data_IF_365108737080
#
_entry.id   IF_365108737080
#
_cell.length_a   1.000
_cell.length_b   1.000
_cell.length_c   1.000
_cell.angle_alpha   90.00
_cell.angle_beta   90.00
_cell.angle_gamma   90.00
#
_symmetry.space_group_name_H-M   'P 1'
#
loop_
_entity.id
_entity.type
_entity.pdbx_description
1 polymer ?
#
# COMPACT_ATOMS: atom_id res chain seq x y z
N UNK A 1 19.97 11.69 -36.77
CA UNK A 1 18.73 11.01 -36.97
C UNK A 1 19.26 9.46 -36.65
N UNK A 2 18.93 9.00 -35.37
CA UNK A 2 17.99 7.48 -35.28
C UNK A 2 17.44 7.03 -34.00
N UNK A 3 16.34 7.21 -33.96
CA UNK A 3 15.63 6.78 -32.65
C UNK A 3 15.88 5.73 -32.36
N UNK A 4 16.45 4.98 -30.85
CA UNK A 4 16.19 3.85 -30.36
C UNK A 4 15.02 3.88 -29.13
N UNK A 5 14.13 2.90 -29.76
CA UNK A 5 13.04 2.65 -28.44
C UNK A 5 13.29 1.33 -27.50
N UNK A 6 13.60 1.82 -26.17
CA UNK A 6 13.67 0.68 -25.36
C UNK A 6 12.46 0.42 -24.99
N UNK A 7 12.21 -0.68 -25.38
CA UNK A 7 10.90 -1.73 -24.82
C UNK A 7 12.05 -2.93 -23.81
N UNK A 8 11.65 -2.89 -22.68
CA UNK A 8 11.87 -3.91 -21.91
C UNK A 8 12.27 -5.20 -22.17
N UNK A 9 12.66 -5.77 -23.38
CA UNK A 9 12.90 -7.34 -23.67
C UNK A 9 13.53 -7.71 -24.02
N UNK A 10 14.87 -6.86 -23.30
CA UNK A 10 16.21 -7.46 -23.69
C UNK A 10 16.90 -8.08 -22.45
N UNK A 11 16.81 -9.48 -22.23
CA UNK A 11 17.72 -10.35 -21.24
C UNK A 11 17.24 -11.24 -19.96
N UNK A 12 16.45 -11.75 -20.15
CA UNK A 12 15.94 -12.82 -19.50
C UNK A 12 15.55 -14.24 -19.93
N UNK A 13 16.50 -15.43 -19.63
CA UNK A 13 17.05 -16.95 -20.35
C UNK A 13 16.24 -17.25 -19.22
N UNK A 14 15.25 -18.37 -19.69
CA UNK A 14 14.34 -19.61 -19.20
C UNK A 14 15.49 -20.37 -18.47
N UNK A 15 15.34 -21.29 -17.46
CA UNK A 15 16.29 -22.58 -17.11
C UNK A 15 15.36 -23.30 -16.51
N UNK A 16 15.66 -24.54 -16.58
CA UNK A 16 14.19 -26.07 -16.67
C UNK A 16 14.41 -26.46 -14.98
N UNK A 17 13.84 -26.85 -14.78
CA UNK A 17 13.18 -28.13 -13.49
C UNK A 17 14.24 -29.02 -12.66
N UNK A 18 14.47 -28.76 -11.87
CA UNK A 18 15.01 -30.14 -11.03
C UNK A 18 16.01 -29.41 -9.60
N UNK A 19 14.61 -29.87 -8.52
CA UNK A 19 15.67 -30.44 -6.94
C UNK A 19 16.07 -29.38 -6.25
N UNK A 20 15.51 -28.34 -5.16
CA UNK A 20 15.77 -27.56 -4.64
C UNK A 20 15.73 -28.11 -3.04
N UNK A 21 17.13 -28.55 -2.62
CA UNK A 21 16.93 -28.92 -1.19
C UNK A 21 17.28 -27.21 -0.52
N UNK A 22 16.79 -27.39 0.87
CA UNK A 22 16.59 -26.44 1.68
C UNK A 22 17.69 -26.12 2.46
N UNK A 23 17.87 -24.37 3.02
CA UNK A 23 18.77 -24.21 4.15
C UNK A 23 18.10 -22.81 4.78
N UNK A 24 18.07 -22.88 5.82
CA UNK A 24 17.15 -21.82 7.18
C UNK A 24 17.90 -20.77 7.33
N UNK A 25 17.04 -19.86 8.11
CA UNK A 25 16.60 -18.90 8.45
C UNK A 25 16.62 -17.09 7.51
N UNK A 26 15.98 -16.30 8.07
CA UNK A 26 15.81 -15.11 7.30
C UNK A 26 14.79 -15.39 6.42
N UNK A 27 14.24 -16.19 5.84
CA UNK A 27 13.34 -16.68 4.81
C UNK A 27 11.79 -16.74 4.78
N UNK A 28 11.24 -15.41 4.19
CA UNK A 28 10.11 -15.68 3.18
C UNK A 28 10.52 -14.86 1.77
N UNK A 29 11.19 -15.01 1.57
CA UNK A 29 11.82 -14.69 -0.12
C UNK A 29 10.54 -15.23 -0.89
N UNK A 30 10.42 -14.46 -1.84
CA UNK A 30 8.44 -15.13 -2.29
C UNK A 30 8.85 -16.20 -3.50
N UNK A 31 7.57 -17.11 -3.57
CA UNK A 31 7.66 -18.19 -4.25
C UNK A 31 8.70 -18.42 -5.34
N UNK A 32 9.45 -19.65 -5.47
CA UNK A 32 10.94 -19.71 -5.94
C UNK A 32 10.61 -19.21 -7.88
N UNK A 33 9.60 -18.89 -8.04
CA UNK A 33 8.84 -18.78 -9.54
C UNK A 33 9.40 -17.15 -9.89
N UNK A 34 9.05 -16.45 -8.82
CA UNK A 34 9.82 -15.06 -8.68
C UNK A 34 10.75 -14.99 -8.12
N UNK A 35 11.73 -15.36 -8.05
CA UNK A 35 13.02 -15.36 -7.84
C UNK A 35 13.96 -15.34 -9.38
N UNK A 36 13.24 -15.42 -10.15
CA UNK A 36 13.44 -15.48 -11.11
C UNK A 36 13.16 -14.15 -12.30
N UNK A 37 12.73 -13.53 -11.60
CA UNK A 37 12.50 -11.97 -11.75
C UNK A 37 13.48 -11.15 -11.50
N UNK A 38 14.02 -10.78 -11.65
CA UNK A 38 15.54 -10.20 -11.30
C UNK A 38 15.21 -8.96 -10.67
N UNK A 39 14.21 -8.80 -9.15
CA UNK A 39 14.55 -8.11 -8.44
C UNK A 39 15.85 -8.58 -6.95
N UNK A 40 16.98 -8.32 -7.24
CA UNK A 40 17.85 -7.93 -7.06
C UNK A 40 18.24 -8.09 -5.51
N UNK A 41 18.33 -9.85 -4.89
CA UNK A 41 18.64 -9.99 -3.59
C UNK A 41 19.80 -9.40 -2.94
N UNK A 42 20.78 -8.71 -3.66
CA UNK A 42 22.48 -7.93 -3.36
C UNK A 42 22.43 -7.34 -3.50
N UNK A 43 20.98 -5.88 -3.23
CA UNK A 43 21.07 -4.24 -4.14
C UNK A 43 21.02 -3.73 -2.20
N UNK A 44 22.27 -3.73 -1.26
CA UNK A 44 21.92 -3.18 -0.20
C UNK A 44 21.52 -1.29 -0.56
N UNK A 45 21.97 -1.11 -1.55
CA UNK A 45 21.73 0.39 -1.81
C UNK A 45 19.54 0.77 -2.25
N UNK A 46 19.02 -0.80 -2.25
CA UNK A 46 17.53 -0.91 -2.51
C UNK A 46 16.90 0.07 -0.54
N UNK A 47 17.87 -0.24 -0.02
CA UNK A 47 17.46 0.28 1.38
C UNK A 47 18.24 1.18 2.32
N UNK A 48 19.17 1.91 1.18
CA UNK A 48 20.36 2.93 1.78
C UNK A 48 20.24 3.69 0.73
N UNK A 49 19.49 3.70 -0.28
CA UNK A 49 19.06 5.00 -1.13
C UNK A 49 17.46 5.73 -1.14
N UNK A 50 16.48 5.25 -1.20
CA UNK A 50 15.38 5.26 -1.21
C UNK A 50 14.45 5.93 -0.14
N UNK A 51 14.76 7.26 -0.27
CA UNK A 51 13.78 7.63 0.64
C UNK A 51 12.10 7.87 0.38
N UNK A 52 11.51 7.12 1.17
CA UNK A 52 10.08 6.90 0.81
C UNK A 52 9.40 8.32 1.27
N UNK A 53 8.81 9.10 0.10
CA UNK A 53 7.99 10.29 -0.03
C UNK A 53 6.49 10.47 0.21
N UNK A 54 5.84 10.57 1.36
CA UNK A 54 3.90 10.66 1.16
C UNK A 54 3.55 11.59 0.28
N UNK A 55 3.32 12.51 0.02
CA UNK A 55 2.47 13.25 -0.72
C UNK A 55 0.87 13.33 -0.20
N UNK A 56 0.29 14.19 0.17
CA UNK A 56 -0.90 14.69 -0.34
C UNK A 56 -1.08 15.11 -1.60
N UNK A 57 -2.06 14.75 -2.10
CA UNK A 57 -2.15 14.82 -3.93
C UNK A 57 -3.89 15.38 -4.17
N UNK A 58 -3.86 15.64 -5.53
CA UNK A 58 -5.43 15.69 -6.45
C UNK A 58 -5.63 14.39 -6.60
N UNK A 59 -7.14 14.55 -6.85
CA UNK A 59 -8.19 13.35 -7.26
C UNK A 59 -7.24 12.87 -8.69
N UNK A 60 -6.89 13.62 -9.59
CA UNK A 60 -6.09 13.44 -10.89
C UNK A 60 -5.16 13.00 -10.71
N UNK A 61 -4.46 13.53 -9.54
CA UNK A 61 -2.71 12.70 -9.15
C UNK A 61 -3.17 11.42 -8.87
N UNK A 62 -3.44 11.45 -7.68
CA UNK A 62 -4.14 10.46 -7.32
C UNK A 62 -4.63 8.78 -8.44
N UNK A 63 -5.69 9.27 -9.26
CA UNK A 63 -5.85 8.46 -10.22
C UNK A 63 -4.69 7.75 -11.39
N UNK A 64 -4.27 8.73 -11.73
CA UNK A 64 -2.63 8.64 -12.24
C UNK A 64 -1.98 7.58 -11.59
N UNK A 65 -1.61 7.90 -10.33
CA UNK A 65 -0.44 7.11 -9.39
C UNK A 65 -1.09 5.76 -8.89
N UNK A 66 -2.56 5.25 -8.90
CA UNK A 66 -2.93 4.75 -9.11
C UNK A 66 -2.82 3.28 -10.14
N UNK A 67 -2.92 3.92 -11.61
CA UNK A 67 -2.85 3.08 -12.79
C UNK A 67 -1.47 3.17 -12.87
N UNK A 68 0.04 3.80 -12.26
CA UNK A 68 1.26 3.51 -12.50
C UNK A 68 1.48 2.30 -11.40
N UNK A 69 1.17 2.28 -10.17
CA UNK A 69 0.99 1.75 -9.59
C UNK A 69 0.57 0.34 -9.54
N UNK A 70 -0.86 -0.35 -10.42
CA UNK A 70 -1.55 -1.12 -11.14
C UNK A 70 -0.46 -1.58 -12.04
N UNK A 71 -0.08 -0.64 -13.41
CA UNK A 71 0.93 -1.07 -14.17
C UNK A 71 1.67 -1.97 -13.39
N UNK A 72 2.95 -1.02 -12.93
CA UNK A 72 4.22 -1.31 -12.87
C UNK A 72 3.71 -3.22 -11.82
N UNK A 73 2.94 -3.51 -11.09
CA UNK A 73 2.89 -4.74 -10.54
C UNK A 73 2.59 -5.43 -11.28
N UNK A 74 1.78 -5.70 -12.46
CA UNK A 74 1.49 -6.17 -13.39
C UNK A 74 2.53 -6.49 -14.48
N UNK A 75 3.64 -5.36 -15.06
CA UNK A 75 4.67 -5.42 -15.81
C UNK A 75 5.35 -6.03 -15.24
N UNK A 76 6.22 -5.58 -13.56
CA UNK A 76 7.14 -6.51 -12.82
C UNK A 76 6.49 -8.20 -12.64
N UNK A 77 5.83 -8.52 -13.25
CA UNK A 77 5.17 -10.23 -13.03
C UNK A 77 4.41 -10.58 -12.13
N UNK A 78 4.76 -9.75 -10.62
CA UNK A 78 3.89 -9.75 -9.55
C UNK A 78 2.99 -11.10 -9.26
N UNK A 79 2.04 -10.90 -10.73
CA UNK A 79 0.88 -11.99 -10.58
C UNK A 79 0.68 -12.63 -11.39
N UNK A 80 1.51 -12.83 -12.18
CA UNK A 80 2.23 -13.97 -13.21
C UNK A 80 1.96 -15.28 -12.99
N UNK A 81 1.89 -15.99 -11.84
CA UNK A 81 1.53 -17.00 -10.86
C UNK A 81 0.56 -17.40 -10.44
N UNK A 82 -0.45 -16.20 -10.60
CA UNK A 82 -1.82 -16.39 -10.09
C UNK A 82 -2.76 -16.34 -11.53
N UNK A 83 -2.95 -17.67 -11.69
CA UNK A 83 -4.07 -17.50 -12.83
C UNK A 83 -5.58 -16.73 -12.92
N UNK A 84 -6.10 -16.64 -11.59
CA UNK A 84 -6.91 -15.90 -11.40
C UNK A 84 -7.29 -15.23 -10.14
N UNK A 85 -6.77 -14.16 -9.85
CA UNK A 85 -6.54 -13.57 -8.43
C UNK A 85 -7.82 -13.85 -7.39
N UNK A 86 -8.91 -13.41 -7.58
CA UNK A 86 -10.47 -13.91 -7.55
C UNK A 86 -10.44 -14.85 -6.69
N UNK A 87 -10.18 -16.01 -7.68
CA UNK A 87 -10.49 -17.24 -7.15
C UNK A 87 -9.39 -17.55 -6.25
N UNK A 88 -8.12 -17.45 -6.62
CA UNK A 88 -7.14 -18.38 -5.22
C UNK A 88 -7.28 -17.30 -4.04
N UNK A 89 -7.97 -15.75 -4.08
CA UNK A 89 -8.28 -15.23 -2.67
C UNK A 89 -9.32 -16.28 -1.55
N UNK A 90 -10.50 -16.46 -2.94
CA UNK A 90 -11.34 -17.49 -1.70
C UNK A 90 -10.68 -18.47 -1.79
N UNK A 91 -10.01 -19.51 -2.22
CA UNK A 91 -9.17 -20.64 -1.93
C UNK A 91 -8.52 -20.63 -0.57
N UNK A 92 -7.75 -19.56 -0.44
CA UNK A 92 -6.96 -19.55 0.21
C UNK A 92 -7.69 -18.65 1.56
N UNK A 93 -8.61 -18.67 1.86
CA UNK A 93 -9.67 -17.36 2.88
C UNK A 93 -10.81 -19.06 3.60
N UNK A 94 -10.86 -19.47 2.64
CA UNK A 94 -11.59 -21.02 3.13
C UNK A 94 -10.51 -22.09 4.01
N UNK A 95 -9.81 -21.68 4.01
CA UNK A 95 -8.43 -22.76 5.11
C UNK A 95 -8.25 -22.11 5.90
N UNK A 96 -8.30 -23.15 7.00
CA UNK A 96 -7.79 -22.91 8.62
C UNK A 96 -6.08 -22.38 8.81
N UNK A 97 -5.43 -22.80 7.83
CA UNK A 97 -4.10 -22.77 8.06
C UNK A 97 -3.35 -22.61 7.37
N UNK A 98 -2.91 -21.24 7.18
CA UNK A 98 -1.93 -20.58 5.60
C UNK A 98 -0.24 -21.07 5.55
N UNK A 99 -0.03 -21.93 4.39
CA UNK A 99 1.46 -21.78 4.01
C UNK A 99 2.11 -19.81 3.61
N UNK A 100 3.05 -20.08 4.14
CA UNK A 100 3.94 -18.34 4.11
C UNK A 100 3.93 -18.23 1.76
N UNK A 101 3.45 -19.29 1.42
CA UNK A 101 3.32 -18.82 0.19
C UNK A 101 1.74 -18.44 -0.35
N UNK A 102 0.72 -19.28 0.32
CA UNK A 102 0.02 -18.76 0.42
C UNK A 102 -0.33 -17.03 0.90
N UNK A 103 0.08 -16.71 1.88
CA UNK A 103 0.31 -15.51 2.73
C UNK A 103 0.59 -14.29 1.59
N UNK A 104 1.60 -14.66 0.79
CA UNK A 104 2.24 -14.04 -0.36
C UNK A 104 0.84 -14.08 -1.65
N UNK A 105 0.44 -15.01 -1.69
CA UNK A 105 -0.83 -15.00 -3.13
C UNK A 105 -2.10 -14.28 -2.13
N UNK A 106 -2.38 -14.41 -1.22
CA UNK A 106 -3.17 -13.66 -1.06
C UNK A 106 -2.90 -12.08 -0.49
N UNK A 107 -1.29 -11.64 -0.45
CA UNK A 107 -1.30 -10.18 -0.47
C UNK A 107 -0.86 -9.72 -1.83
N UNK A 108 -0.79 -10.22 -2.91
CA UNK A 108 -1.05 -10.10 -4.49
C UNK A 108 -2.11 -9.75 -4.62
N UNK A 109 -2.68 -10.98 -4.58
CA UNK A 109 -4.72 -11.03 -4.84
C UNK A 109 -5.54 -9.98 -4.02
N UNK A 110 -5.24 -9.48 -2.81
CA UNK A 110 -5.98 -8.06 -2.01
C UNK A 110 -4.87 -6.88 -2.63
N UNK A 111 -4.08 -6.49 -2.86
CA UNK A 111 -3.45 -5.59 -3.50
C UNK A 111 -3.96 -5.23 -5.06
N UNK A 112 -4.26 -6.37 -5.85
CA UNK A 112 -5.21 -6.41 -6.90
C UNK A 112 -6.54 -5.94 -7.17
N UNK A 113 -7.07 -6.71 -6.02
CA UNK A 113 -8.73 -6.40 -6.15
C UNK A 113 -8.99 -5.01 -5.14
N UNK A 114 -7.92 -4.38 -4.62
CA UNK A 114 -8.26 -3.10 -4.07
C UNK A 114 -7.57 -1.87 -5.25
N UNK A 115 -6.53 -1.96 -6.15
CA UNK A 115 -6.03 -1.58 -6.82
C UNK A 115 -7.19 -1.58 -8.24
N UNK A 116 -8.42 -2.45 -8.63
CA UNK A 116 -9.00 -2.36 -9.44
C UNK A 116 -10.61 -1.18 -9.01
N UNK A 117 -10.64 -1.71 -7.40
CA UNK A 117 -11.70 -1.02 -6.83
C UNK A 117 -11.44 0.85 -7.19
N UNK A 118 -9.86 0.54 -6.39
CA UNK A 118 -9.71 2.38 -6.13
C UNK A 118 -9.29 3.09 -7.43
N UNK A 119 -8.90 2.44 -8.36
CA UNK A 119 -9.06 3.16 -10.12
C UNK A 119 -10.32 3.43 -10.70
N UNK A 120 -11.58 2.45 -10.33
CA UNK A 120 -12.96 2.45 -10.70
C UNK A 120 -13.76 3.73 -9.98
N UNK A 121 -13.05 3.50 -8.80
CA UNK A 121 -14.03 4.86 -7.66
C UNK A 121 -13.41 5.69 -7.96
N UNK A 122 -11.58 6.00 -8.68
CA UNK A 122 -11.24 7.49 -8.38
C UNK A 122 -11.89 7.93 -10.29
N UNK A 123 -11.56 7.06 -11.32
CA UNK A 123 -12.33 7.18 -12.44
C UNK A 123 -13.94 7.69 -12.87
N UNK A 124 -14.92 7.13 -11.71
CA UNK A 124 -16.01 7.52 -11.65
C UNK A 124 -15.99 8.94 -10.81
N UNK A 125 -15.49 9.13 -9.85
CA UNK A 125 -15.74 10.51 -9.03
C UNK A 125 -15.21 11.67 -10.26
N UNK A 126 -14.01 11.50 -11.26
CA UNK A 126 -13.21 12.25 -11.97
C UNK A 126 -14.82 12.23 -12.80
N UNK A 127 -15.67 11.33 -13.62
CA UNK A 127 -16.65 11.46 -14.55
C UNK A 127 -17.64 12.43 -13.78
N UNK A 128 -17.98 12.27 -12.49
CA UNK A 128 -19.30 12.84 -12.16
C UNK A 128 -18.90 14.01 -11.25
N UNK A 129 -18.10 15.04 -11.71
CA UNK A 129 -17.67 16.52 -11.30
C UNK A 129 -18.31 16.67 -9.96
N UNK A 130 -17.52 15.85 -8.99
CA UNK A 130 -17.69 15.98 -7.54
C UNK A 130 -19.09 16.93 -6.79
N UNK A 131 -19.57 17.34 -7.31
CA UNK A 131 -20.87 18.43 -6.97
C UNK A 131 -22.22 17.53 -6.53
N UNK A 132 -22.80 16.46 -6.61
CA UNK A 132 -24.23 15.74 -6.28
C UNK A 132 -23.78 14.50 -5.63
N UNK A 133 -23.07 13.85 -5.39
CA UNK A 133 -22.82 12.27 -4.78
C UNK A 133 -22.92 12.40 -3.33
N UNK A 134 -21.92 13.12 -2.36
CA UNK A 134 -21.21 12.66 -1.30
C UNK A 134 -21.52 14.17 -0.54
N UNK A 135 -22.85 14.68 -0.31
CA UNK A 135 -22.63 15.95 0.44
C UNK A 135 -22.50 15.43 1.71
N UNK A 136 -21.18 16.39 2.20
CA UNK A 136 -21.33 16.37 3.93
C UNK A 136 -19.38 15.05 3.88
N UNK A 137 -19.06 14.35 3.28
CA UNK A 137 -18.05 13.95 3.16
C UNK A 137 -17.01 14.43 2.04
N UNK A 138 -15.58 14.46 2.95
CA UNK A 138 -14.45 15.29 2.71
C UNK A 138 -13.30 13.72 2.10
N UNK A 139 -12.72 14.16 0.91
CA UNK A 139 -11.66 13.37 0.67
C UNK A 139 -10.57 13.52 0.33
N UNK A 140 -9.37 13.06 0.82
CA UNK A 140 -8.13 13.27 0.70
C UNK A 140 -7.46 12.07 0.71
N UNK A 141 -6.41 12.44 -0.28
CA UNK A 141 -5.85 11.29 -1.22
C UNK A 141 -4.26 11.80 -0.46
N UNK A 142 -3.64 10.39 -0.44
CA UNK A 142 -2.39 10.37 -0.70
C UNK A 142 -1.55 9.40 -1.25
N UNK A 143 -0.25 9.34 -1.92
CA UNK A 143 0.83 8.81 -2.57
C UNK A 143 1.79 8.74 -1.80
N UNK A 144 2.34 7.34 -1.88
CA UNK A 144 3.29 7.23 -1.10
C UNK A 144 4.71 7.24 -2.62
N UNK A 145 5.47 7.60 -2.55
CA UNK A 145 6.47 7.59 -3.68
C UNK A 145 7.59 7.24 -3.20
N UNK A 146 8.27 6.29 -3.99
CA UNK A 146 9.99 6.15 -4.11
C UNK A 146 11.12 7.22 -4.91
N UNK A 147 11.87 7.93 -4.51
CA UNK A 147 12.83 8.32 -4.97
C UNK A 147 14.24 8.00 -5.58
N UNK A 148 14.54 8.17 -6.20
CA UNK A 148 15.89 7.76 -7.30
C UNK A 148 17.01 9.03 -6.90
N UNK A 149 18.36 8.31 -6.26
CA UNK A 149 19.57 9.39 -6.21
C UNK A 149 20.87 8.46 -7.07
N UNK A 150 21.48 9.43 -7.52
CA UNK A 150 21.61 9.99 -8.46
C UNK A 150 22.23 9.85 -10.24
N UNK A 151 22.08 10.32 -11.03
CA UNK A 151 22.89 10.19 -12.44
C UNK A 151 22.38 11.54 -13.05
N UNK A 152 23.18 12.91 -13.12
CA UNK A 152 22.60 13.92 -13.85
C UNK A 152 21.63 14.50 -15.03
N UNK A 153 20.47 13.80 -14.79
CA UNK A 153 19.51 14.61 -15.53
C UNK A 153 18.39 14.75 -15.01
N UNK A 154 18.13 16.39 -14.46
CA UNK A 154 16.82 16.78 -14.00
C UNK A 154 15.19 15.74 -14.17
N UNK A 155 14.23 15.94 -13.44
CA UNK A 155 13.00 15.35 -13.38
C UNK A 155 12.45 14.29 -13.70
N UNK A 156 14.11 13.07 -13.37
CA UNK A 156 13.21 11.59 -13.30
C UNK A 156 12.54 10.66 -12.44
N UNK A 157 11.48 10.18 -12.32
CA UNK A 157 11.04 9.34 -11.98
C UNK A 157 10.43 9.00 -10.69
N UNK A 158 9.78 10.01 -10.07
CA UNK A 158 8.68 9.54 -8.60
C UNK A 158 7.91 7.82 -9.08
N UNK A 159 8.24 7.09 -8.45
CA UNK A 159 7.47 5.93 -8.80
C UNK A 159 6.19 5.76 -7.77
N UNK A 160 4.98 5.70 -8.05
CA UNK A 160 4.12 5.27 -6.65
C UNK A 160 4.19 3.97 -6.03
N UNK A 161 4.25 3.92 -4.76
CA UNK A 161 4.99 2.74 -3.83
C UNK A 161 3.68 2.35 -2.99
N UNK A 162 2.53 3.31 -3.08
CA UNK A 162 1.50 3.17 -2.28
C UNK A 162 0.48 4.29 -2.80
N UNK A 163 -0.96 4.25 -2.29
CA UNK A 163 -1.91 5.01 -2.05
C UNK A 163 -2.69 4.73 -1.11
N UNK A 164 -3.29 6.28 -0.83
CA UNK A 164 -4.18 5.94 0.74
C UNK A 164 -5.30 6.88 0.12
N UNK A 165 -6.41 6.59 0.25
CA UNK A 165 -7.70 7.61 0.65
C UNK A 165 -8.29 7.45 1.78
N UNK A 166 -8.13 8.74 2.67
CA UNK A 166 -8.88 9.54 3.41
C UNK A 166 -9.72 9.91 3.57
N UNK A 167 -11.04 9.78 4.44
CA UNK A 167 -12.74 10.28 4.06
C UNK A 167 -12.82 10.78 5.51
N UNK A 168 -13.42 11.94 5.95
CA UNK A 168 -13.93 12.78 7.40
C UNK A 168 -14.86 13.52 6.48
N UNK A 169 -15.68 13.37 7.67
CA UNK A 169 -17.01 14.22 7.50
C UNK A 169 -16.51 15.64 8.40
N UNK A 170 -17.02 16.81 8.14
CA UNK A 170 -17.16 18.22 8.85
C UNK A 170 -18.25 18.24 9.61
N UNK A 171 -19.71 17.35 9.73
CA UNK A 171 -20.81 17.41 10.24
C UNK A 171 -20.34 16.99 11.61
N UNK A 172 -20.62 17.75 12.76
CA UNK A 172 -20.46 17.83 14.25
C UNK A 172 -21.82 17.05 14.92
N UNK A 173 -23.04 16.47 14.09
CA UNK A 173 -23.61 15.26 14.37
C UNK A 173 -23.94 14.35 14.83
N UNK A 174 -22.30 13.47 14.74
CA UNK A 174 -22.12 12.53 15.40
C UNK A 174 -20.45 12.64 15.31
N UNK A 175 -19.69 11.73 16.72
CA UNK A 175 -18.59 11.29 17.07
C UNK A 175 -17.99 10.23 15.68
N UNK A 176 -17.85 10.94 14.60
CA UNK A 176 -17.71 10.29 13.75
C UNK A 176 -16.24 10.18 13.74
N UNK A 177 -15.28 9.35 13.75
CA UNK A 177 -13.87 9.14 13.60
C UNK A 177 -13.27 9.05 11.68
N UNK A 178 -12.70 9.75 11.30
CA UNK A 178 -11.83 10.06 10.05
C UNK A 178 -11.40 8.25 9.26
N UNK A 179 -11.67 8.64 8.35
CA UNK A 179 -11.74 6.57 7.80
C UNK A 179 -10.54 6.37 6.67
N UNK A 180 -9.91 5.71 6.98
CA UNK A 180 -8.99 5.39 6.06
C UNK A 180 -9.47 3.96 5.15
N UNK A 181 -10.33 4.65 4.03
CA UNK A 181 -10.89 3.89 3.20
C UNK A 181 -10.04 2.70 2.47
N UNK A 182 -8.92 3.27 2.14
CA UNK A 182 -8.15 2.11 0.93
C UNK A 182 -6.72 2.42 1.38
N UNK A 183 -5.84 1.53 1.70
CA UNK A 183 -4.68 1.58 2.10
C UNK A 183 -3.93 0.25 1.10
N UNK A 184 -3.44 0.46 0.26
CA UNK A 184 -2.87 -0.05 -0.05
C UNK A 184 -0.73 0.26 -0.79
N UNK A 185 -0.12 -0.42 -0.46
CA UNK A 185 0.90 -0.73 -0.61
C UNK A 185 1.72 -1.79 -1.79
N UNK A 186 2.64 -1.74 -2.70
CA UNK A 186 3.16 -2.47 -3.58
C UNK A 186 3.65 -4.05 -2.85
N UNK A 187 2.91 -5.06 -3.60
CA UNK A 187 3.34 -6.44 -2.67
C UNK A 187 5.00 -6.76 -2.16
N UNK A 188 6.12 -5.79 -3.13
CA UNK A 188 7.44 -5.78 -2.94
C UNK A 188 7.75 -5.04 -2.07
N UNK A 189 6.85 -4.34 -1.37
CA UNK A 189 7.21 -3.23 -0.32
C UNK A 189 7.01 -3.41 1.27
N UNK A 190 8.00 -3.72 2.03
CA UNK A 190 7.13 -3.66 3.62
C UNK A 190 7.78 -2.59 4.38
N UNK A 191 6.72 -2.34 5.63
CA UNK A 191 7.21 -1.57 6.31
C UNK A 191 7.17 0.07 6.09
N UNK A 192 6.64 0.28 4.79
CA UNK A 192 6.34 1.97 4.51
C UNK A 192 4.58 1.97 4.77
N UNK A 193 4.02 1.20 5.13
CA UNK A 193 2.64 1.83 5.34
C UNK A 193 1.94 2.88 6.28
N UNK A 194 2.83 2.48 7.32
CA UNK A 194 3.03 3.56 8.73
C UNK A 194 3.20 5.00 8.29
N UNK A 195 3.83 5.11 7.22
CA UNK A 195 4.33 6.65 6.41
C UNK A 195 2.73 7.16 5.97
N UNK A 196 1.91 6.28 5.17
CA UNK A 196 0.98 7.17 4.89
C UNK A 196 -0.27 6.86 5.98
N UNK A 197 -0.29 6.29 7.08
CA UNK A 197 -0.84 6.36 8.78
C UNK A 197 -0.65 7.16 8.99
N UNK A 198 0.70 7.65 9.07
CA UNK A 198 1.58 8.84 9.93
C UNK A 198 0.63 10.30 9.19
N UNK A 199 0.44 9.93 7.82
CA UNK A 199 -0.18 11.37 7.37
C UNK A 199 -2.05 11.27 7.44
N UNK A 200 -2.14 10.05 7.90
CA UNK A 200 -4.00 9.73 7.81
C UNK A 200 -3.77 10.60 9.65
N UNK A 201 -3.36 10.08 10.63
CA UNK A 201 -3.13 10.46 12.32
C UNK A 201 -3.08 11.66 11.88
N UNK A 202 -1.87 12.57 11.46
CA UNK A 202 -1.94 13.62 11.67
C UNK A 202 -2.80 14.79 10.96
N UNK A 203 -3.53 14.42 9.73
CA UNK A 203 -4.56 15.02 9.08
C UNK A 203 -5.94 14.90 10.49
N UNK A 204 -5.96 13.72 10.34
CA UNK A 204 -7.14 13.80 11.76
C UNK A 204 -7.31 14.52 12.95
N UNK A 205 -5.75 14.64 13.34
CA UNK A 205 -5.48 15.70 14.27
C UNK A 205 -5.87 16.99 14.22
N UNK A 206 -5.35 17.67 12.49
CA UNK A 206 -5.58 18.83 12.09
C UNK A 206 -7.02 19.63 12.18
N UNK A 207 -8.08 18.38 11.74
CA UNK A 207 -9.06 18.25 11.63
C UNK A 207 -9.75 18.10 12.77
N UNK A 208 -9.39 18.43 13.96
CA UNK A 208 -10.09 18.23 15.24
C UNK A 208 -10.46 17.31 15.73
N UNK A 209 -10.23 16.15 15.51
CA UNK A 209 -10.18 14.37 15.80
C UNK A 209 -9.11 13.55 16.44
N UNK A 210 -8.14 14.75 16.96
CA UNK A 210 -7.08 14.30 18.02
C UNK A 210 -6.55 13.01 17.25
N UNK A 211 -5.96 12.73 16.44
CA UNK A 211 -5.24 11.68 15.79
C UNK A 211 -6.42 10.08 15.60
N UNK A 212 -7.11 10.40 16.10
CA UNK A 212 -8.46 9.22 16.03
C UNK A 212 -8.55 8.89 14.63
N UNK A 213 -8.45 7.62 14.00
CA UNK A 213 -8.68 7.16 13.09
C UNK A 213 -10.01 5.99 13.49
N UNK A 214 -10.65 4.95 11.92
CA UNK A 214 -11.04 4.17 11.56
C UNK A 214 -10.71 3.62 10.54
N UNK A 215 -10.69 2.41 10.44
CA UNK A 215 -10.64 1.25 9.41
C UNK A 215 -11.46 -0.06 8.99
N UNK A 216 -11.59 -0.67 8.08
CA UNK A 216 -12.51 -1.58 7.70
C UNK A 216 -11.14 -2.63 6.96
N UNK A 217 -11.07 -3.45 7.43
CA UNK A 217 -10.11 -4.46 7.01
C UNK A 217 -10.61 -5.50 5.56
N UNK A 218 -9.91 -5.51 5.01
CA UNK A 218 -9.99 -6.00 3.50
C UNK A 218 -10.43 -7.37 4.05
N UNK A 219 -9.83 -8.29 4.43
CA UNK A 219 -9.73 -9.60 5.27
C UNK A 219 -8.95 -9.71 6.75
N UNK A 220 -9.51 -10.88 7.61
CA UNK A 220 -9.09 -11.07 9.06
C UNK A 220 -7.58 -10.77 9.25
N UNK A 221 -6.56 -11.37 8.23
CA UNK A 221 -5.52 -11.33 8.59
C UNK A 221 -5.19 -10.30 8.59
N UNK A 222 -5.24 -9.18 8.12
CA UNK A 222 -5.00 -7.50 8.09
C UNK A 222 -4.87 -7.37 9.76
N UNK A 223 -5.56 -7.92 10.34
CA UNK A 223 -5.74 -7.43 11.71
C UNK A 223 -4.35 -7.50 13.09
N UNK A 224 -3.94 -7.88 12.41
CA UNK A 224 -2.58 -8.54 13.35
C UNK A 224 -1.25 -7.46 12.34
N UNK A 225 -1.06 -6.79 11.28
CA UNK A 225 -0.52 -5.93 10.77
C UNK A 225 -0.91 -4.58 11.47
N UNK A 226 -2.54 -4.48 11.32
CA UNK A 226 -3.10 -2.86 12.25
C UNK A 226 -3.33 -3.24 13.83
N UNK A 227 -3.55 -4.17 14.62
CA UNK A 227 -2.84 -4.19 16.15
C UNK A 227 -1.36 -3.48 15.60
N UNK A 228 0.22 -4.07 15.13
CA UNK A 228 1.13 -3.64 15.37
C UNK A 228 1.05 -2.25 14.97
N UNK A 229 0.13 -1.05 14.31
CA UNK A 229 0.26 -0.03 14.69
C UNK A 229 -0.78 0.91 15.56
N UNK A 230 -1.12 0.16 16.60
CA UNK A 230 -1.80 -0.01 17.47
C UNK A 230 -3.20 0.37 17.10
N UNK A 231 -3.94 -0.08 16.20
CA UNK A 231 -5.27 -0.45 16.12
C UNK A 231 -6.11 -1.13 16.86
N UNK A 232 -7.12 -0.95 17.39
CA UNK A 232 -7.81 -2.51 18.12
C UNK A 232 -9.20 -2.85 17.51
N UNK A 233 -9.74 -4.11 18.12
CA UNK A 233 -11.05 -4.25 17.17
C UNK A 233 -11.91 -3.61 17.60
N UNK A 234 -12.95 -3.32 17.03
CA UNK A 234 -14.26 -2.49 17.48
C UNK A 234 -15.01 -3.62 16.80
N UNK A 235 -15.64 -3.70 15.53
CA UNK A 235 -16.27 -4.87 15.27
C UNK A 235 -15.27 -6.17 14.67
N UNK A 236 -16.12 -7.41 13.93
CA UNK A 236 -15.28 -8.07 13.38
C UNK A 236 -14.09 -7.82 11.85
N UNK A 237 -14.85 -6.50 11.40
CA UNK A 237 -13.98 -5.82 10.26
C UNK A 237 -13.63 -4.81 10.39
N UNK A 238 -14.44 -3.80 11.62
CA UNK A 238 -13.89 -2.51 11.75
C UNK A 238 -13.02 -2.50 13.21
N UNK A 239 -11.66 -1.72 13.00
CA UNK A 239 -11.08 -1.51 13.70
C UNK A 239 -10.47 0.01 13.83
N UNK A 240 -10.27 0.19 15.43
CA UNK A 240 -9.85 1.70 16.02
C UNK A 240 -8.43 2.35 16.17
N UNK A 241 -8.13 3.07 16.01
CA UNK A 241 -7.41 3.42 16.52
C UNK A 241 -7.09 5.33 16.98
N UNK A 242 -6.82 4.84 18.73
CA UNK A 242 -6.53 5.92 19.42
C UNK A 242 -5.06 6.23 19.81
N UNK A 243 -4.38 6.87 19.27
CA UNK A 243 -2.77 6.87 19.33
C UNK A 243 -2.63 7.73 20.50
N UNK A 244 -3.14 8.87 21.55
CA UNK A 244 -2.88 8.60 22.86
C UNK A 244 -2.74 7.65 23.95
N UNK A 245 -3.69 6.36 23.67
CA UNK A 245 -4.02 5.29 24.25
C UNK A 245 -3.12 4.14 23.99
N UNK A 246 -2.35 4.59 22.29
CA UNK A 246 -0.79 3.49 21.70
C UNK A 246 0.19 3.51 22.10
N UNK A 247 0.70 2.66 22.91
CA UNK A 247 2.38 2.67 23.11
C UNK A 247 3.24 3.11 21.60
N UNK A 248 2.15 2.84 20.61
CA UNK A 248 2.81 2.66 19.37
C UNK A 248 2.82 3.78 18.35
N UNK A 249 2.42 5.09 19.02
CA UNK A 249 2.51 6.50 18.72
C UNK A 249 3.20 7.37 20.30
N UNK A 250 3.45 8.60 19.25
CA UNK A 250 3.89 9.36 20.21
C UNK A 250 3.71 11.03 19.84
N UNK A 251 3.46 11.69 20.66
CA UNK A 251 2.65 12.75 20.10
C UNK A 251 3.65 14.05 19.92
N UNK A 252 3.90 14.69 19.02
CA UNK A 252 5.39 15.34 19.12
C UNK A 252 5.18 16.82 18.67
N UNK A 253 4.25 17.83 19.31
CA UNK A 253 4.12 19.42 18.78
C UNK A 253 5.35 20.19 17.58
N UNK A 254 6.71 19.45 18.52
CA UNK A 254 7.45 20.14 17.40
C UNK A 254 8.38 19.62 16.14
N UNK A 255 7.35 18.50 16.12
CA UNK A 255 7.18 17.89 15.06
C UNK A 255 6.12 17.62 14.02
N UNK A 256 5.05 18.51 14.04
CA UNK A 256 4.09 18.42 13.10
C UNK A 256 2.73 17.66 13.86
N UNK A 257 2.94 16.83 14.96
CA UNK A 257 1.95 16.05 15.55
C UNK A 257 2.56 14.78 15.71
N UNK A 258 1.68 13.49 16.04
CA UNK A 258 2.16 12.04 15.86
C UNK A 258 3.30 11.81 14.68
N UNK A 259 4.08 11.02 15.62
CA UNK A 259 5.12 10.02 15.11
C UNK A 259 4.94 8.79 15.27
N UNK A 260 4.67 7.52 14.64
CA UNK A 260 4.90 6.04 14.88
C UNK A 260 6.39 6.11 14.87
N UNK A 261 6.34 4.89 16.13
CA UNK A 261 7.70 4.60 17.19
C UNK A 261 7.71 3.14 17.19
N UNK A 262 6.85 2.69 17.18
CA UNK A 262 6.59 0.88 17.19
C UNK A 262 7.79 -0.02 15.90
N UNK A 263 8.08 -0.73 16.44
CA UNK A 263 9.06 -1.58 15.27
C UNK A 263 8.28 -2.21 14.36
N UNK A 264 8.11 -1.94 12.92
CA UNK A 264 7.19 -3.04 12.26
C UNK A 264 7.59 -4.04 11.96
#
# INVERSE_FOLDING_TARGET
MLKRNSSFNSYIHKTPSGALSRSNSFHTLPPKNILNINVNHHNPRLINGYVPIVKKVTLQEAEIAAKKLYNSIKQDGWLSHIENTYRRRDNIEAKSSLSTEELWDLRCCITDSLLCTVKDNLSFRIRKKDGALYQGCNYTYFVCYTTHFPTDSVTSLMMPIGIMLFTYNEDDHYPYYPEVSYLIIHPGIQNCAYLLMEKAVNLSYQTGHHGKLKLTTAISHLSRAYNRMGFVNYTESTMLLDPNNSGAWLFSPEHGGYRYTASC
#
